data_IF_661546432450
#
_entry.id   IF_661546432450
#
_cell.length_a   1.000
_cell.length_b   1.000
_cell.length_c   1.000
_cell.angle_alpha   90.00
_cell.angle_beta   90.00
_cell.angle_gamma   90.00
#
_symmetry.space_group_name_H-M   'P 1'
#
loop_
_entity.id
_entity.type
_entity.pdbx_description
1 polymer ?
#
# COMPACT_ATOMS: atom_id res chain seq x y z
N UNK A 1 -12.57 3.99 4.14
CA UNK A 1 -11.62 4.20 5.05
C UNK A 1 -10.71 4.43 4.25
N UNK A 2 -9.48 4.99 5.65
CA UNK A 2 -8.54 5.42 5.08
C UNK A 2 -7.42 4.68 5.60
N UNK A 3 -6.28 4.55 5.41
CA UNK A 3 -5.18 4.33 6.07
C UNK A 3 -4.14 4.95 5.66
N UNK A 4 -2.98 5.06 6.39
CA UNK A 4 -1.43 5.80 6.22
C UNK A 4 -0.39 4.37 6.09
N UNK A 5 0.40 5.01 4.84
CA UNK A 5 1.31 3.32 4.75
C UNK A 5 2.66 4.35 4.27
N UNK A 6 3.44 3.79 4.92
CA UNK A 6 5.34 4.31 4.39
C UNK A 6 5.64 2.52 3.81
N UNK A 7 6.20 3.38 2.50
CA UNK A 7 6.70 2.08 1.53
C UNK A 7 8.05 2.20 1.48
N UNK A 8 8.43 1.21 1.25
CA UNK A 8 10.19 0.79 1.47
C UNK A 8 10.41 0.14 -0.11
N UNK A 9 10.56 0.93 -0.78
CA UNK A 9 10.73 -0.09 -2.52
C UNK A 9 12.13 -0.59 -2.15
N UNK A 10 12.48 -1.85 -3.70
CA UNK A 10 13.32 -2.08 -3.79
C UNK A 10 14.11 -3.02 -2.14
N UNK A 11 13.25 -3.27 -1.42
CA UNK A 11 13.39 -4.35 -0.31
C UNK A 11 13.87 -5.96 -1.30
N UNK A 12 14.58 -6.35 -0.13
CA UNK A 12 14.75 -7.80 -0.03
C UNK A 12 13.83 -8.80 0.29
N UNK A 13 12.77 -8.58 0.84
CA UNK A 13 11.82 -9.14 1.15
C UNK A 13 10.87 -8.34 1.34
N UNK A 14 9.86 -8.80 0.72
CA UNK A 14 8.36 -8.00 1.43
C UNK A 14 8.06 -8.60 2.60
N UNK A 15 6.92 -7.41 3.01
CA UNK A 15 6.27 -7.10 4.48
C UNK A 15 5.58 -6.14 4.75
N UNK A 16 4.71 -6.57 5.41
CA UNK A 16 3.54 -5.67 5.85
C UNK A 16 2.96 -5.57 7.34
N UNK A 17 3.61 -4.67 7.81
CA UNK A 17 3.48 -4.55 9.55
C UNK A 17 2.45 -3.60 9.71
N UNK A 18 1.67 -3.53 10.98
CA UNK A 18 0.91 -2.70 11.65
C UNK A 18 1.22 -2.16 12.32
N UNK A 19 1.05 -0.86 12.25
CA UNK A 19 1.59 0.10 13.57
C UNK A 19 0.90 0.61 14.35
N UNK A 20 -0.15 0.64 13.55
CA UNK A 20 -1.44 0.77 14.44
C UNK A 20 -2.61 0.89 14.10
N UNK A 21 -3.58 1.21 14.46
CA UNK A 21 -5.52 0.79 13.68
C UNK A 21 -5.23 1.29 12.42
N UNK A 22 -4.77 2.68 11.76
CA UNK A 22 -4.86 3.16 10.07
C UNK A 22 -3.07 3.30 10.19
N UNK A 23 -2.40 2.77 11.04
CA UNK A 23 -0.85 2.90 10.03
C UNK A 23 0.22 1.71 10.20
N UNK A 24 0.37 1.51 8.73
CA UNK A 24 1.12 0.71 7.89
C UNK A 24 2.46 0.81 7.36
N UNK A 25 3.15 -0.22 8.27
CA UNK A 25 4.92 0.24 6.83
C UNK A 25 4.99 -1.30 6.25
N UNK A 26 4.89 -1.15 4.98
CA UNK A 26 5.27 -2.22 3.85
C UNK A 26 6.28 -1.82 3.24
N UNK A 27 7.27 -3.22 2.91
CA UNK A 27 8.46 -3.33 1.83
C UNK A 27 7.76 -3.88 0.89
N UNK A 28 8.46 -3.50 -0.20
CA UNK A 28 8.16 -4.29 -1.35
C UNK A 28 9.53 -4.49 -2.40
N UNK A 29 9.55 -5.47 -3.09
CA UNK A 29 10.81 -5.54 -3.89
C UNK A 29 10.68 -4.98 -5.02
N UNK A 30 9.36 -4.08 -5.87
CA UNK A 30 9.85 -3.76 -6.65
C UNK A 30 9.73 -2.27 -6.69
N UNK A 31 10.93 -1.71 -7.50
CA UNK A 31 11.27 -1.05 -7.67
C UNK A 31 10.17 0.62 -7.91
N UNK A 32 10.56 1.96 -6.64
CA UNK A 32 9.46 3.07 -7.41
C UNK A 32 9.71 3.42 -8.91
N UNK A 33 9.05 2.36 -9.58
CA UNK A 33 9.18 3.09 -11.31
C UNK A 33 8.35 2.52 -11.54
N UNK A 34 7.70 3.42 -12.75
CA UNK A 34 6.39 2.96 -13.44
C UNK A 34 5.12 2.50 -12.94
N UNK A 35 5.07 2.78 -11.81
CA UNK A 35 4.38 2.84 -11.02
C UNK A 35 4.34 1.27 -10.15
N UNK A 36 5.56 0.24 -10.45
CA UNK A 36 5.29 -0.95 -9.91
C UNK A 36 5.23 -1.23 -8.63
N UNK A 37 5.91 -0.61 -7.76
CA UNK A 37 5.40 -0.43 -6.10
C UNK A 37 4.33 -0.17 -5.80
N UNK A 38 3.32 1.50 -6.49
CA UNK A 38 2.45 1.48 -6.17
C UNK A 38 1.55 0.24 -6.02
N UNK A 39 1.49 -0.70 -7.36
CA UNK A 39 0.75 -1.25 -7.77
C UNK A 39 0.68 -2.73 -6.42
N UNK A 40 1.94 -2.88 -6.28
CA UNK A 40 2.21 -3.98 -5.62
C UNK A 40 1.42 -3.37 -4.32
N UNK A 41 1.57 -2.24 -3.60
CA UNK A 41 1.31 -2.14 -2.32
C UNK A 41 -0.32 -1.67 -2.33
N UNK A 42 -0.93 -1.50 -3.35
CA UNK A 42 -2.69 -1.88 -2.96
C UNK A 42 -2.51 -3.16 -3.34
N UNK A 43 -2.04 -4.13 -4.61
CA UNK A 43 -2.38 -5.95 -4.11
C UNK A 43 -2.37 -6.38 -2.74
N UNK A 44 -1.05 -5.32 -1.90
CA UNK A 44 -0.96 -6.16 -0.38
C UNK A 44 -2.51 -5.71 0.77
N UNK A 45 -2.81 -4.21 0.11
CA UNK A 45 -3.52 -3.89 1.13
C UNK A 45 -4.76 -4.80 0.69
N UNK A 46 -5.53 -4.50 -0.49
CA UNK A 46 -6.76 -5.88 -1.00
C UNK A 46 -6.61 -6.60 0.01
N UNK A 47 -5.20 -7.63 -0.44
CA UNK A 47 -5.37 -8.63 0.40
C UNK A 47 -5.37 -8.91 1.76
N UNK A 48 -4.39 -7.93 2.53
CA UNK A 48 -4.66 -7.88 3.86
C UNK A 48 -6.14 -7.69 4.66
N UNK A 49 -6.81 -6.37 3.62
CA UNK A 49 -8.08 -6.49 4.55
C UNK A 49 -8.86 -6.77 3.62
N UNK A 50 -9.15 -7.62 3.06
CA UNK A 50 -10.04 -8.98 2.15
C UNK A 50 -11.28 -7.85 0.99
N UNK A 51 -10.24 -7.09 0.04
CA UNK A 51 -11.79 -6.10 -0.34
C UNK A 51 -11.93 -6.98 -1.46
N UNK A 52 -13.46 -6.98 -1.60
CA UNK A 52 -13.81 -7.46 -2.54
C UNK A 52 -13.57 -7.39 -3.79
N UNK A 53 -13.51 -8.02 -4.87
CA UNK A 53 -13.45 -7.55 -6.59
C UNK A 53 -13.98 -6.19 -7.05
N UNK A 54 -15.15 -6.29 -6.83
CA UNK A 54 -16.31 -4.64 -6.79
C UNK A 54 -15.98 -3.72 -6.12
N UNK A 55 -14.81 -3.71 -5.32
CA UNK A 55 -14.68 -2.36 -4.44
C UNK A 55 -13.36 -1.82 -4.42
N UNK A 56 -12.76 -0.59 -4.69
CA UNK A 56 -11.86 0.28 -5.08
C UNK A 56 -11.08 0.48 -4.17
N UNK A 57 -9.58 0.08 -4.52
CA UNK A 57 -8.50 0.75 -3.19
C UNK A 57 -7.54 1.64 -4.05
N UNK A 58 -7.32 2.65 -3.51
CA UNK A 58 -7.13 3.74 -4.54
C UNK A 58 -5.94 4.61 -3.35
N UNK A 59 -4.67 4.80 -4.14
CA UNK A 59 -3.81 5.76 -3.37
C UNK A 59 -4.33 7.50 -3.68
N UNK A 60 -4.53 8.06 -2.40
CA UNK A 60 -5.21 9.61 -2.54
C UNK A 60 -3.91 10.63 -2.54
N UNK A 61 -3.10 10.34 -2.09
CA UNK A 61 -1.82 10.95 -1.89
C UNK A 61 -0.86 10.49 -1.64
N UNK A 62 0.39 11.26 -1.97
CA UNK A 62 1.57 10.51 -2.35
C UNK A 62 2.17 9.69 -3.30
N UNK A 63 1.93 10.12 -4.49
CA UNK A 63 1.98 8.71 -5.33
C UNK A 63 3.76 8.65 -5.45
N UNK A 64 4.04 9.90 -5.52
CA UNK A 64 5.94 9.60 -5.48
C UNK A 64 6.54 9.78 -4.66
N UNK A 65 5.90 9.78 -3.28
CA UNK A 65 6.78 9.81 -1.75
C UNK A 65 6.10 8.58 -1.08
N UNK A 66 7.04 7.80 -0.30
CA UNK A 66 7.51 6.96 0.19
C UNK A 66 5.88 7.03 1.56
N UNK A 67 5.86 8.12 1.50
CA UNK A 67 4.39 8.05 2.56
C UNK A 67 3.06 8.42 2.01
N UNK A 68 2.11 7.59 2.23
CA UNK A 68 1.21 7.29 1.67
C UNK A 68 -0.14 7.41 2.10
N UNK A 69 -1.55 7.43 1.50
CA UNK A 69 -2.83 7.88 2.51
C UNK A 69 -3.42 7.27 1.11
N UNK A 70 -4.40 6.43 1.19
CA UNK A 70 -4.64 4.83 0.99
C UNK A 70 -6.53 5.40 1.21
N UNK A 71 -7.17 5.37 0.32
CA UNK A 71 -8.50 4.91 0.53
C UNK A 71 -9.24 3.64 -0.09
N UNK A 72 -9.25 3.18 1.10
CA UNK A 72 -10.27 1.82 1.29
C UNK A 72 -12.27 1.52 1.19
N UNK A 73 -12.52 1.17 -0.27
CA UNK A 73 -13.65 1.31 0.07
C UNK A 73 -14.30 -0.51 0.44
N UNK A 74 -14.61 -0.22 1.56
CA UNK A 74 -15.17 -1.97 2.51
C UNK A 74 -16.73 -1.69 2.00
#
# INVERSE_FOLDING_TARGET
>A
MYIKIKVTPKAKEESFEKLSDDTFVVKVKEPAERNLANERVIALVREHFHVPLGKATRIISGHHSPHKIISIDL
#
